data_IF_788606304020
#
_entry.id   IF_788606304020
#
_cell.length_a   1.000
_cell.length_b   1.000
_cell.length_c   1.000
_cell.angle_alpha   90.00
_cell.angle_beta   90.00
_cell.angle_gamma   90.00
#
_symmetry.space_group_name_H-M   'P 1'
#
loop_
_entity.id
_entity.type
_entity.pdbx_description
1 polymer ?
#
# COMPACT_ATOMS: atom_id res chain seq x y z
N UNK A 1 -16.20 3.34 -5.63
CA UNK A 1 -16.04 2.03 -5.56
C UNK A 1 -16.03 0.44 -6.79
N UNK A 2 -14.81 0.26 -7.45
CA UNK A 2 -15.05 -0.63 -8.28
C UNK A 2 -15.59 -2.04 -8.27
N UNK A 3 -16.39 -2.29 -9.36
CA UNK A 3 -17.72 -3.65 -9.64
C UNK A 3 -18.77 -3.42 -8.20
N UNK A 4 -18.80 -2.12 -7.48
CA UNK A 4 -19.52 -1.96 -6.09
C UNK A 4 -21.11 -2.73 -6.82
N UNK A 5 -21.63 -1.93 -8.31
CA UNK A 5 -22.78 -1.97 -8.50
C UNK A 5 -23.05 -3.94 -8.77
N UNK A 6 -22.25 -4.20 -9.42
CA UNK A 6 -22.02 -5.70 -10.09
C UNK A 6 -22.03 -6.79 -9.01
N UNK A 7 -21.61 -6.69 -8.02
CA UNK A 7 -21.40 -7.60 -6.72
C UNK A 7 -22.49 -7.15 -5.64
N UNK A 8 -23.03 -6.31 -5.47
CA UNK A 8 -23.69 -6.07 -4.80
C UNK A 8 -25.46 -6.25 -4.93
N UNK A 9 -25.32 -5.56 -6.10
CA UNK A 9 -26.71 -6.31 -6.54
C UNK A 9 -27.35 -7.64 -6.37
N UNK A 10 -26.43 -8.23 -6.15
CA UNK A 10 -27.18 -9.99 -5.87
C UNK A 10 -27.57 -10.15 -4.76
N UNK A 11 -27.59 -9.29 -3.88
CA UNK A 11 -27.89 -9.64 -2.60
C UNK A 11 -29.06 -8.36 -2.30
N UNK A 12 -29.38 -7.31 -2.90
CA UNK A 12 -30.03 -6.19 -2.84
C UNK A 12 -30.27 -5.23 -3.90
N UNK A 13 -31.15 -4.00 -3.45
CA UNK A 13 -31.03 -2.81 -4.57
C UNK A 13 -29.92 -2.10 -4.24
N UNK A 14 -29.00 -1.63 -4.58
CA UNK A 14 -28.01 -0.79 -5.27
C UNK A 14 -27.65 0.94 -5.70
N UNK A 15 -27.74 1.93 -4.04
CA UNK A 15 -27.78 2.96 -5.06
C UNK A 15 -26.40 3.67 -4.76
N UNK A 16 -26.36 3.86 -6.12
CA UNK A 16 -24.66 4.73 -6.15
C UNK A 16 -24.68 6.25 -5.52
N UNK A 17 -24.06 6.74 -4.78
CA UNK A 17 -23.62 7.95 -4.34
C UNK A 17 -22.26 8.15 -4.03
N UNK A 18 -21.93 9.91 -4.16
CA UNK A 18 -20.85 10.33 -4.53
C UNK A 18 -20.12 9.87 -2.41
N UNK A 19 -18.91 9.92 -2.05
CA UNK A 19 -18.56 9.48 -0.57
C UNK A 19 -18.32 10.98 -0.10
N UNK A 20 -18.29 12.33 -0.50
CA UNK A 20 -17.81 13.55 0.43
C UNK A 20 -18.78 14.52 -0.52
N UNK A 21 -20.09 15.37 0.04
CA UNK A 21 -20.66 14.45 0.81
C UNK A 21 -21.30 13.23 0.62
N UNK A 22 -22.09 12.13 1.64
CA UNK A 22 -23.28 11.47 1.33
C UNK A 22 -24.60 11.71 1.12
N UNK A 23 -25.36 12.25 0.12
CA UNK A 23 -26.55 12.59 0.25
C UNK A 23 -26.98 11.68 1.15
N UNK A 24 -27.92 12.51 2.54
CA UNK A 24 -28.42 12.14 3.98
C UNK A 24 -29.64 11.60 3.77
N UNK A 25 -30.55 11.49 3.03
CA UNK A 25 -31.94 11.11 2.90
C UNK A 25 -31.68 9.46 2.02
N UNK A 26 -30.45 9.16 1.09
CA UNK A 26 -29.96 7.81 0.59
C UNK A 26 -29.94 6.75 2.46
N UNK A 27 -29.59 7.35 3.35
CA UNK A 27 -29.37 6.88 4.33
C UNK A 27 -30.45 6.45 5.38
N UNK A 28 -31.89 6.99 5.29
CA UNK A 28 -33.03 7.12 5.94
C UNK A 28 -33.46 5.40 5.72
N UNK A 29 -33.05 5.17 5.05
CA UNK A 29 -33.42 3.82 4.25
C UNK A 29 -32.70 2.28 4.08
N UNK A 30 -31.15 2.74 4.07
CA UNK A 30 -30.57 2.18 3.69
C UNK A 30 -30.55 0.61 4.72
N UNK A 31 -29.89 -0.56 4.82
CA UNK A 31 -29.62 -1.31 5.19
C UNK A 31 -28.54 -1.13 5.74
N UNK A 32 -26.79 -1.02 4.89
CA UNK A 32 -25.52 -1.10 4.65
C UNK A 32 -25.23 -0.64 3.81
N UNK A 33 -24.16 0.31 4.19
CA UNK A 33 -23.31 1.25 3.78
C UNK A 33 -22.22 0.95 2.97
N UNK A 34 -21.50 0.68 2.26
CA UNK A 34 -20.40 0.68 1.23
C UNK A 34 -19.55 1.57 1.23
N UNK A 35 -18.44 2.20 1.90
CA UNK A 35 -17.65 3.26 1.74
C UNK A 35 -16.12 2.97 1.13
N UNK A 36 -15.87 4.23 1.22
CA UNK A 36 -13.79 3.82 1.40
C UNK A 36 -13.68 5.54 2.06
N UNK A 37 -12.14 5.39 1.91
CA UNK A 37 -11.50 6.39 3.12
C UNK A 37 -12.20 7.74 3.11
N UNK A 38 -12.55 8.23 2.21
CA UNK A 38 -13.52 9.51 1.87
C UNK A 38 -14.29 10.26 2.54
N UNK A 39 -15.15 9.02 2.79
CA UNK A 39 -16.58 8.99 4.13
C UNK A 39 -16.21 8.80 5.57
N UNK A 40 -15.46 10.10 6.32
CA UNK A 40 -15.84 10.11 7.80
C UNK A 40 -17.15 9.49 8.19
N UNK A 41 -17.24 7.85 8.79
CA UNK A 41 -18.12 7.06 9.44
C UNK A 41 -18.49 7.27 10.81
N UNK A 42 -19.24 8.09 11.31
CA UNK A 42 -19.41 8.52 12.88
C UNK A 42 -20.60 8.45 13.13
N UNK A 43 -20.73 9.29 14.49
CA UNK A 43 -22.47 9.27 15.09
C UNK A 43 -22.96 10.57 14.41
N UNK A 44 -22.14 11.31 13.70
CA UNK A 44 -22.39 12.57 12.90
C UNK A 44 -23.20 11.92 11.74
N UNK A 45 -22.75 11.14 11.08
CA UNK A 45 -23.45 10.27 9.56
C UNK A 45 -24.64 9.39 10.01
N UNK A 46 -24.63 8.85 11.30
CA UNK A 46 -25.47 7.54 11.06
C UNK A 46 -26.21 7.51 12.16
N UNK A 47 -26.17 8.33 12.88
CA UNK A 47 -27.64 8.64 14.59
C UNK A 47 -29.19 8.71 13.46
N UNK A 48 -30.01 7.99 14.03
CA UNK A 48 -31.13 7.98 12.92
C UNK A 48 -31.49 7.43 11.84
N UNK A 49 -30.22 6.64 11.33
CA UNK A 49 -29.95 5.67 10.43
C UNK A 49 -30.37 4.29 10.06
N UNK A 50 -31.45 3.92 9.35
CA UNK A 50 -31.46 2.19 9.46
C UNK A 50 -30.54 1.22 9.23
N UNK A 51 -29.44 1.86 8.80
CA UNK A 51 -28.02 1.25 8.46
C UNK A 51 -27.74 0.20 9.61
N UNK A 52 -27.47 -1.03 9.30
CA UNK A 52 -27.04 -2.43 10.20
C UNK A 52 -25.84 -2.80 9.90
N UNK A 53 -25.30 -2.33 9.00
CA UNK A 53 -23.66 -2.71 8.27
C UNK A 53 -22.83 -1.35 7.97
N UNK A 54 -21.89 -1.18 7.90
CA UNK A 54 -20.66 -0.51 7.17
C UNK A 54 -20.24 -1.49 6.80
N UNK A 55 -19.56 -1.55 5.85
CA UNK A 55 -18.20 -2.07 5.28
C UNK A 55 -17.59 -1.05 4.33
N UNK A 56 -15.87 -1.20 4.67
CA UNK A 56 -14.90 0.22 4.30
C UNK A 56 -13.86 -1.24 3.02
N UNK A 57 -14.63 -0.69 1.56
CA UNK A 57 -13.56 -1.25 0.98
C UNK A 57 -11.76 -0.94 0.80
N UNK A 58 -11.49 -0.58 2.24
CA UNK A 58 -9.84 -0.29 2.14
C UNK A 58 -9.77 -1.08 3.60
N UNK A 59 -7.90 -0.96 3.58
CA UNK A 59 -7.20 -1.66 4.78
C UNK A 59 -7.12 -0.61 5.73
N UNK A 60 -6.80 0.22 5.98
CA UNK A 60 -7.18 1.22 6.78
C UNK A 60 -8.45 1.37 6.99
N UNK A 61 -8.87 1.78 8.91
CA UNK A 61 -10.09 2.19 9.18
C UNK A 61 -9.95 3.26 10.02
N UNK A 62 -9.27 4.32 9.70
CA UNK A 62 -8.81 5.85 10.42
C UNK A 62 -9.85 6.66 10.51
N UNK A 63 -11.07 6.46 9.15
CA UNK A 63 -12.05 7.12 8.77
C UNK A 63 -13.50 6.26 9.45
N UNK A 64 -13.27 5.10 10.27
CA UNK A 64 -14.44 4.78 10.76
C UNK A 64 -14.45 4.50 12.41
N UNK A 65 -15.59 5.39 13.21
CA UNK A 65 -15.63 5.13 14.60
C UNK A 65 -15.72 3.77 14.87
N UNK A 66 -15.23 2.73 15.06
CA UNK A 66 -15.69 1.41 14.95
C UNK A 66 -16.05 1.77 16.69
N UNK A 67 -15.70 1.95 17.48
CA UNK A 67 -16.40 1.74 18.86
C UNK A 67 -17.40 2.76 19.13
N UNK A 68 -17.85 3.75 18.35
CA UNK A 68 -19.60 4.22 17.95
C UNK A 68 -20.03 2.89 17.56
N UNK A 69 -19.85 2.60 16.36
CA UNK A 69 -20.58 1.53 15.66
C UNK A 69 -20.86 0.40 16.30
N UNK A 70 -20.13 -0.74 17.24
CA UNK A 70 -20.04 -1.32 18.33
C UNK A 70 -20.98 -0.89 19.46
N UNK A 71 -21.05 0.10 19.73
CA UNK A 71 -22.02 0.57 20.44
C UNK A 71 -23.45 0.92 20.15
N UNK A 72 -23.56 1.04 18.95
CA UNK A 72 -24.97 1.18 18.40
C UNK A 72 -25.23 -0.23 17.89
N UNK A 73 -24.76 -1.71 18.05
CA UNK A 73 -24.34 -2.82 17.58
C UNK A 73 -24.95 -2.48 15.90
N UNK A 74 -24.51 -1.93 15.11
CA UNK A 74 -23.94 -1.66 13.94
C UNK A 74 -22.80 -2.32 13.50
N UNK A 75 -22.76 -3.99 12.53
CA UNK A 75 -21.93 -4.87 11.98
C UNK A 75 -20.59 -4.03 11.01
N UNK A 76 -19.39 -4.09 11.33
CA UNK A 76 -18.71 -3.50 10.28
C UNK A 76 -17.51 -4.65 10.03
N UNK A 77 -17.76 -4.08 8.18
CA UNK A 77 -15.92 -5.15 7.89
C UNK A 77 -15.20 -4.06 7.24
N UNK A 78 -13.84 -4.22 7.43
CA UNK A 78 -12.94 -3.77 6.39
C UNK A 78 -12.29 -4.29 5.20
N UNK A 79 -11.53 -4.03 4.52
CA UNK A 79 -10.65 -5.29 3.64
C UNK A 79 -9.12 -5.16 3.90
N UNK A 80 -9.41 -5.70 5.32
CA UNK A 80 -7.56 -5.75 5.36
C UNK A 80 -6.38 -6.33 4.58
N UNK A 81 -5.55 -5.65 4.31
CA UNK A 81 -4.60 -6.50 3.30
C UNK A 81 -4.85 -6.26 1.60
N UNK A 82 -6.20 -5.52 1.32
CA UNK A 82 -6.72 -5.90 0.20
C UNK A 82 -5.93 -5.33 -0.81
N UNK A 83 -4.91 -3.97 0.02
CA UNK A 83 -3.90 -3.23 -1.41
C UNK A 83 -2.30 -3.83 -0.63
N UNK A 84 -2.26 -4.90 0.02
CA UNK A 84 -0.86 -4.72 0.75
C UNK A 84 0.13 -4.74 -0.80
N UNK A 85 0.03 -6.24 -1.31
CA UNK A 85 0.71 -6.50 -2.78
C UNK A 85 0.81 -4.91 -3.37
N UNK A 86 0.31 -3.92 -3.68
CA UNK A 86 0.35 -2.89 -4.47
C UNK A 86 1.56 -2.08 -4.21
N UNK A 87 1.28 -1.80 -2.45
CA UNK A 87 2.31 -1.08 -2.19
C UNK A 87 3.67 -2.17 -1.92
N UNK A 88 3.69 -3.05 -1.82
CA UNK A 88 4.80 -4.15 -1.93
C UNK A 88 5.74 -4.17 -3.23
N UNK A 89 4.59 -3.61 -3.82
CA UNK A 89 5.13 -3.97 -5.91
C UNK A 89 5.98 -2.64 -6.08
N UNK A 90 5.11 -1.59 -5.28
CA UNK A 90 5.41 -0.04 -5.30
C UNK A 90 7.10 0.32 -4.77
N UNK A 91 7.28 -0.32 -3.32
CA UNK A 91 8.52 -0.29 -2.89
C UNK A 91 9.80 -1.04 -3.49
N UNK A 92 9.17 -2.11 -4.34
CA UNK A 92 10.17 -2.83 -5.17
C UNK A 92 10.79 -2.28 -6.29
N UNK A 93 9.51 -1.56 -6.46
CA UNK A 93 9.84 -0.17 -8.05
C UNK A 93 10.33 0.45 -8.02
N UNK A 94 10.35 1.29 -6.63
CA UNK A 94 11.36 2.36 -6.12
C UNK A 94 12.41 1.98 -5.92
N UNK A 95 13.13 0.51 -5.51
CA UNK A 95 14.32 0.46 -5.10
C UNK A 95 14.87 -0.33 -6.24
N UNK A 96 14.46 -0.91 -6.87
CA UNK A 96 15.06 -1.27 -8.48
C UNK A 96 15.37 -0.12 -9.29
N UNK A 97 14.80 1.23 -9.20
CA UNK A 97 15.04 2.52 -9.49
C UNK A 97 16.46 2.72 -9.18
N UNK A 98 16.32 2.98 -8.33
CA UNK A 98 17.52 3.79 -7.15
C UNK A 98 18.58 2.69 -7.35
N UNK A 99 18.93 1.80 -7.51
CA UNK A 99 19.58 0.58 -7.41
C UNK A 99 20.29 0.67 -8.66
N UNK A 100 19.61 0.85 -9.66
CA UNK A 100 20.17 1.33 -11.55
C UNK A 100 20.76 2.41 -11.16
N UNK A 101 20.06 3.48 -10.53
CA UNK A 101 20.37 4.83 -10.35
C UNK A 101 21.75 5.02 -9.98
N UNK A 102 21.85 4.13 -8.71
CA UNK A 102 23.25 4.85 -7.87
C UNK A 102 23.97 3.44 -7.96
N UNK A 103 23.74 2.41 -9.08
CA UNK A 103 24.65 1.31 -9.19
C UNK A 103 25.09 0.55 -7.73
N UNK A 104 23.86 -0.05 -6.97
CA UNK A 104 24.15 -0.95 -6.42
C UNK A 104 23.02 -2.14 -6.58
N UNK A 105 23.79 -3.51 -5.79
CA UNK A 105 22.96 -4.93 -5.85
C UNK A 105 21.84 -4.77 -4.46
N UNK A 106 20.85 -4.96 -4.86
CA UNK A 106 19.83 -5.47 -3.30
C UNK A 106 20.21 -6.34 -2.09
N UNK A 107 20.95 -7.68 -2.84
CA UNK A 107 21.15 -8.27 -1.68
C UNK A 107 22.18 -8.06 -0.94
N UNK A 108 23.04 -6.71 -1.06
CA UNK A 108 23.70 -6.36 -0.92
C UNK A 108 23.66 -5.52 0.50
N UNK A 109 22.37 -5.08 0.70
CA UNK A 109 22.00 -4.06 1.50
C UNK A 109 20.96 -4.76 2.46
N UNK A 110 21.10 -3.97 3.60
CA UNK A 110 20.25 -4.70 4.62
C UNK A 110 18.48 -3.82 5.05
N UNK A 111 17.42 -4.15 4.80
CA UNK A 111 16.63 -3.68 5.43
C UNK A 111 15.54 -3.37 6.37
N UNK A 112 15.38 -2.62 6.77
CA UNK A 112 15.02 -2.45 7.93
C UNK A 112 13.30 -2.51 8.02
N UNK A 113 12.41 -3.36 8.61
CA UNK A 113 11.25 -2.93 8.13
C UNK A 113 10.45 -2.34 9.07
N UNK A 114 9.35 -1.67 9.49
CA UNK A 114 9.32 -0.83 10.56
C UNK A 114 7.56 -0.93 10.35
N UNK A 115 7.19 -1.64 11.28
CA UNK A 115 5.37 -2.74 11.09
C UNK A 115 5.39 -3.63 9.94
N UNK A 116 5.08 -4.83 10.90
CA UNK A 116 5.24 -6.04 10.15
C UNK A 116 3.64 -6.29 10.27
N UNK A 117 3.21 -5.78 9.70
CA UNK A 117 1.38 -6.00 9.52
C UNK A 117 0.91 -6.73 8.03
N UNK A 118 0.13 -6.63 7.49
CA UNK A 118 -0.39 -7.41 5.95
C UNK A 118 0.32 -6.62 5.03
N UNK A 119 1.13 -5.36 4.93
CA UNK A 119 2.67 -4.88 4.10
C UNK A 119 3.63 -5.38 4.43
N UNK A 120 4.14 -5.20 5.41
CA UNK A 120 5.52 -5.76 5.94
C UNK A 120 6.06 -7.20 5.81
N UNK A 121 4.84 -7.70 6.26
CA UNK A 121 5.48 -9.12 6.48
C UNK A 121 5.39 -9.83 4.90
N UNK A 122 4.35 -8.98 3.85
CA UNK A 122 4.57 -9.71 2.53
C UNK A 122 5.88 -8.65 1.81
N UNK A 123 6.63 -7.84 1.89
CA UNK A 123 7.12 -7.19 1.45
C UNK A 123 8.70 -7.92 2.24
N UNK A 124 8.71 -8.42 3.59
CA UNK A 124 9.94 -9.70 3.86
C UNK A 124 9.99 -10.59 3.41
N UNK A 125 9.04 -11.33 3.41
CA UNK A 125 8.45 -12.75 2.52
C UNK A 125 9.54 -12.44 1.05
N UNK A 126 9.19 -11.23 0.17
CA UNK A 126 9.87 -10.99 -1.17
C UNK A 126 11.45 -10.62 -0.69
N UNK A 127 11.92 -9.77 -0.09
CA UNK A 127 13.23 -9.67 -0.17
C UNK A 127 14.04 -10.93 0.48
N UNK A 128 13.59 -11.84 1.03
CA UNK A 128 13.93 -12.92 1.76
C UNK A 128 14.33 -14.02 0.74
N UNK A 129 13.17 -14.46 -0.07
CA UNK A 129 13.08 -15.14 -1.45
C UNK A 129 13.86 -14.48 -2.34
N UNK A 130 14.76 -13.15 -2.58
CA UNK A 130 16.00 -12.62 -3.26
C UNK A 130 16.82 -12.82 -2.42
N UNK A 131 17.11 -13.45 -1.00
CA UNK A 131 18.37 -13.41 -0.49
C UNK A 131 18.89 -11.97 0.28
N UNK A 132 18.09 -11.32 0.45
CA UNK A 132 18.27 -9.65 0.67
C UNK A 132 17.84 -9.66 2.24
N UNK A 133 18.95 -9.34 3.11
CA UNK A 133 18.70 -9.32 4.45
C UNK A 133 17.75 -8.49 5.15
N UNK A 134 16.96 -9.16 5.84
CA UNK A 134 15.97 -8.25 6.42
C UNK A 134 16.33 -8.10 8.02
N UNK A 135 15.83 -6.99 8.56
CA UNK A 135 15.52 -6.44 10.25
C UNK A 135 14.25 -6.17 10.61
N UNK A 136 13.45 -6.44 11.11
CA UNK A 136 12.12 -6.22 11.50
C UNK A 136 11.83 -5.64 13.17
N UNK A 137 10.75 -4.66 13.06
CA UNK A 137 10.69 -3.66 14.10
C UNK A 137 9.05 -3.77 13.86
N UNK A 138 8.45 -4.65 15.17
CA UNK A 138 6.99 -4.29 15.79
C UNK A 138 6.89 -4.62 16.96
N UNK A 139 7.01 -4.08 17.97
CA UNK A 139 6.71 -3.60 19.18
C UNK A 139 5.81 -4.09 19.46
N UNK A 140 3.98 -4.31 18.89
CA UNK A 140 2.64 -4.85 19.03
C UNK A 140 2.98 -6.50 19.32
N UNK A 141 3.72 -6.95 18.01
CA UNK A 141 3.40 -8.07 17.72
C UNK A 141 4.76 -8.81 18.19
N UNK A 142 5.83 -8.19 19.03
CA UNK A 142 6.96 -8.57 19.95
C UNK A 142 5.79 -8.86 21.24
N UNK A 143 5.21 -7.69 21.86
CA UNK A 143 4.65 -8.02 23.16
C UNK A 143 3.71 -9.03 23.15
N UNK A 144 2.72 -9.38 21.84
CA UNK A 144 2.18 -10.04 22.02
C UNK A 144 2.81 -11.44 22.29
N UNK A 145 3.87 -11.79 22.13
CA UNK A 145 4.27 -12.91 21.61
C UNK A 145 4.41 -14.02 20.41
N UNK A 146 4.20 -13.38 19.33
CA UNK A 146 4.54 -13.58 18.10
C UNK A 146 5.88 -13.79 17.76
N UNK A 147 6.14 -14.94 17.04
CA UNK A 147 7.36 -15.34 16.75
C UNK A 147 7.87 -14.41 15.40
N UNK A 148 9.24 -13.68 15.62
CA UNK A 148 9.73 -13.24 14.72
C UNK A 148 10.62 -12.37 16.00
N UNK A 149 12.26 -12.32 14.58
CA UNK A 149 12.89 -11.60 15.20
C UNK A 149 12.87 -10.46 15.31
N UNK A 150 12.17 -9.95 15.85
CA UNK A 150 11.73 -8.54 16.35
C UNK A 150 12.71 -7.64 16.93
N UNK A 151 13.01 -6.60 16.54
CA UNK A 151 14.82 -5.78 16.97
C UNK A 151 14.08 -4.31 17.34
N UNK A 152 14.13 -3.43 18.26
CA UNK A 152 14.21 -2.29 18.72
C UNK A 152 14.67 -1.26 17.38
N UNK A 153 13.84 -0.38 16.69
CA UNK A 153 13.80 0.62 16.19
C UNK A 153 15.31 1.17 16.09
N UNK A 154 15.90 1.29 17.67
CA UNK A 154 17.53 2.00 16.87
C UNK A 154 18.29 0.75 16.83
N UNK A 155 18.05 -0.27 16.70
CA UNK A 155 18.96 -1.50 16.17
C UNK A 155 18.57 -1.34 14.58
N UNK A 156 17.76 -1.52 13.93
CA UNK A 156 17.71 -1.02 12.10
C UNK A 156 17.54 0.61 12.33
N UNK A 157 17.98 1.38 12.90
CA UNK A 157 18.62 2.57 12.52
C UNK A 157 20.20 2.35 12.16
N UNK A 158 20.66 1.89 13.27
CA UNK A 158 22.71 1.57 13.61
C UNK A 158 22.86 0.81 12.08
N UNK A 159 21.81 -0.67 11.46
CA UNK A 159 21.85 -1.48 10.84
C UNK A 159 21.69 -1.43 9.31
N UNK A 160 20.68 -0.90 9.12
CA UNK A 160 19.54 -0.71 8.30
C UNK A 160 20.54 -0.24 6.84
N UNK A 161 20.32 -0.39 5.20
CA UNK A 161 20.53 0.61 4.61
C UNK A 161 19.54 1.33 3.96
N UNK A 162 18.47 0.48 4.31
CA UNK A 162 17.13 0.68 3.29
C UNK A 162 16.35 0.61 4.65
N UNK A 163 15.66 2.09 4.87
CA UNK A 163 14.24 1.79 6.20
C UNK A 163 13.09 2.18 6.00
N UNK A 164 11.95 1.20 6.15
CA UNK A 164 10.61 1.00 5.25
C UNK A 164 9.66 1.22 6.49
N UNK A 165 8.31 1.91 6.20
CA UNK A 165 7.72 2.28 6.98
C UNK A 165 6.20 1.60 7.06
N UNK A 166 5.74 0.76 7.56
CA UNK A 166 4.33 0.14 7.51
C UNK A 166 3.59 0.23 8.83
N UNK A 167 3.86 1.05 8.86
CA UNK A 167 2.57 1.03 10.45
C UNK A 167 1.41 2.06 10.12
N UNK A 168 0.10 1.77 11.28
CA UNK A 168 -0.47 2.96 11.13
C UNK A 168 -0.10 3.95 12.06
N UNK A 169 -1.03 4.99 11.86
CA UNK A 169 -0.62 6.31 12.63
C UNK A 169 -1.47 6.21 14.28
N UNK A 170 -0.42 5.85 15.26
CA UNK A 170 -1.11 6.25 16.15
C UNK A 170 -0.70 7.70 16.92
N UNK A 171 -1.69 8.03 17.36
CA UNK A 171 -1.04 10.02 17.53
C UNK A 171 -0.93 9.95 19.48
N UNK A 172 -1.00 8.69 20.08
CA UNK A 172 -0.78 8.35 21.82
C UNK A 172 -0.92 6.83 21.93
N UNK A 173 -0.42 6.62 23.31
CA UNK A 173 -0.11 5.52 23.63
C UNK A 173 1.27 4.58 23.16
N UNK A 174 1.74 3.65 23.94
CA UNK A 174 3.05 3.16 24.00
C UNK A 174 3.75 2.49 22.51
N UNK A 175 3.02 2.76 21.72
CA UNK A 175 3.20 2.71 19.92
C UNK A 175 2.93 3.91 19.50
N UNK A 176 3.08 5.18 19.76
CA UNK A 176 2.78 6.33 19.00
C UNK A 176 3.85 5.99 17.46
N UNK A 177 3.26 6.58 16.70
CA UNK A 177 3.78 6.48 15.37
C UNK A 177 4.00 8.13 14.77
N UNK A 178 3.12 9.01 15.73
CA UNK A 178 3.47 10.38 14.89
C UNK A 178 4.67 10.76 15.26
N UNK A 179 5.01 10.83 14.30
CA UNK A 179 6.80 11.69 13.82
C UNK A 179 7.66 10.62 15.13
N UNK A 180 7.26 9.17 14.22
CA UNK A 180 8.21 8.30 14.84
C UNK A 180 9.68 8.45 13.97
N UNK A 181 10.02 8.95 12.88
CA UNK A 181 10.66 9.51 12.26
C UNK A 181 10.91 11.38 12.84
N UNK A 182 11.55 11.61 13.40
CA UNK A 182 11.78 12.82 13.62
C UNK A 182 13.73 13.28 13.73
N UNK A 183 13.50 14.50 14.21
CA UNK A 183 14.78 15.13 13.81
C UNK A 183 16.26 14.41 13.86
N UNK A 184 15.89 13.71 15.62
CA UNK A 184 16.54 13.02 15.54
C UNK A 184 17.28 11.94 15.31
N UNK A 185 16.11 11.10 14.84
CA UNK A 185 15.94 9.59 14.23
C UNK A 185 16.41 9.63 12.74
N UNK A 186 16.39 11.20 12.21
CA UNK A 186 16.95 11.39 10.88
C UNK A 186 18.32 11.76 10.28
N UNK A 187 18.65 12.91 11.42
CA UNK A 187 20.25 12.52 11.58
C UNK A 187 20.93 11.27 12.19
N UNK A 188 20.09 10.19 13.06
CA UNK A 188 20.77 9.37 13.34
C UNK A 188 21.37 8.22 11.86
N UNK A 189 20.12 8.58 10.68
CA UNK A 189 20.56 7.68 10.02
C UNK A 189 21.99 7.61 9.32
N UNK A 190 22.44 6.56 8.79
CA UNK A 190 23.94 6.05 8.08
C UNK A 190 23.89 6.59 6.69
N UNK A 191 25.35 6.92 6.61
CA UNK A 191 25.40 7.47 5.22
C UNK A 191 24.96 6.48 4.20
N UNK A 192 24.48 7.42 3.30
CA UNK A 192 23.63 7.01 2.10
C UNK A 192 22.04 6.03 1.89
N UNK A 193 21.84 6.07 3.39
CA UNK A 193 20.61 5.24 3.87
C UNK A 193 19.13 5.70 2.68
N UNK A 194 18.38 4.62 2.09
CA UNK A 194 17.11 5.05 1.46
C UNK A 194 16.06 5.19 2.89
N UNK A 195 15.63 6.17 2.58
CA UNK A 195 13.96 6.01 3.79
C UNK A 195 12.80 6.26 2.85
N UNK A 196 12.07 4.99 2.92
CA UNK A 196 10.41 4.83 2.57
C UNK A 196 9.16 5.21 3.40
N UNK A 197 8.64 6.13 2.89
CA UNK A 197 7.39 6.00 3.50
C UNK A 197 5.93 5.64 2.58
N UNK A 198 5.47 5.07 2.61
CA UNK A 198 4.11 4.82 1.89
C UNK A 198 3.10 4.57 2.70
N UNK A 199 3.30 4.83 4.41
CA UNK A 199 2.25 4.31 5.22
C UNK A 199 0.93 5.10 5.12
N UNK A 200 1.33 6.03 6.50
CA UNK A 200 0.71 7.16 6.61
C UNK A 200 1.86 9.06 6.79
N UNK A 201 1.23 9.96 6.17
CA UNK A 201 2.32 11.34 6.51
C UNK A 201 2.81 11.64 7.48
N UNK A 202 2.34 12.23 8.40
CA UNK A 202 2.86 11.99 9.83
C UNK A 202 3.41 11.25 10.29
N UNK A 203 4.03 9.93 10.14
CA UNK A 203 4.59 9.24 10.79
C UNK A 203 6.29 10.00 10.22
N UNK A 204 6.32 10.38 9.46
CA UNK A 204 7.46 11.08 8.95
C UNK A 204 7.27 12.71 9.55
N UNK A 205 7.85 13.62 10.10
CA UNK A 205 8.55 14.89 10.48
C UNK A 205 8.60 15.17 9.26
N UNK A 206 8.01 15.63 8.41
CA UNK A 206 8.10 16.77 7.21
C UNK A 206 8.79 17.39 7.19
N UNK A 207 8.64 18.63 8.05
CA UNK A 207 9.40 19.81 8.70
C UNK A 207 10.89 19.56 8.80
N UNK A 208 11.25 18.34 9.76
CA UNK A 208 12.52 18.18 10.01
C UNK A 208 13.03 16.96 8.88
N UNK A 209 12.22 16.30 7.86
CA UNK A 209 12.86 15.84 6.77
C UNK A 209 13.83 16.91 6.13
N UNK A 210 12.94 17.80 5.43
CA UNK A 210 13.37 18.89 4.97
C UNK A 210 14.18 19.26 4.79
N UNK A 211 14.53 19.86 6.86
CA UNK A 211 15.27 20.66 7.15
C UNK A 211 16.77 19.70 6.98
N UNK A 212 16.67 18.34 7.34
CA UNK A 212 17.42 17.66 7.19
C UNK A 212 18.33 16.45 6.00
N UNK A 213 17.56 16.77 4.94
CA UNK A 213 17.61 16.94 3.01
C UNK A 213 18.31 17.71 3.07
N UNK A 214 18.15 19.43 3.26
CA UNK A 214 19.07 20.39 3.10
C UNK A 214 20.35 20.38 3.52
N UNK A 215 20.86 19.64 4.67
CA UNK A 215 22.15 19.47 5.01
C UNK A 215 22.87 18.24 4.37
N UNK A 216 21.76 16.88 4.75
CA UNK A 216 22.47 15.37 4.08
C UNK A 216 21.84 15.32 3.02
N UNK A 217 22.64 15.11 1.64
CA UNK A 217 22.23 15.36 -0.16
C UNK A 217 22.99 13.56 0.02
N UNK A 218 23.18 12.97 0.87
CA UNK A 218 23.62 11.57 0.63
C UNK A 218 22.34 10.67 1.16
N UNK A 219 21.46 11.48 1.74
CA UNK A 219 20.07 10.00 2.24
C UNK A 219 19.60 10.36 0.14
N UNK A 220 18.56 8.91 0.66
CA UNK A 220 17.41 8.82 -0.47
C UNK A 220 16.18 8.76 0.06
N UNK A 221 15.39 9.32 -0.29
CA UNK A 221 13.85 9.30 0.42
C UNK A 221 12.65 9.19 -0.81
N UNK A 222 11.82 7.71 -0.22
CA UNK A 222 10.84 7.70 -1.74
C UNK A 222 9.64 8.11 -0.53
N UNK A 223 8.64 8.96 -0.92
CA UNK A 223 7.37 9.41 -0.52
C UNK A 223 6.46 9.17 -1.00
N UNK A 224 5.22 8.47 -0.77
CA UNK A 224 3.81 8.24 -1.38
C UNK A 224 2.74 9.18 -1.03
N UNK A 225 3.26 9.28 0.74
CA UNK A 225 2.03 10.17 1.77
C UNK A 225 3.00 11.14 2.66
N UNK A 226 2.07 12.02 3.06
CA UNK A 226 2.74 13.55 3.11
C UNK A 226 1.74 14.13 4.09
N UNK A 227 2.60 14.73 5.02
CA UNK A 227 2.06 16.13 5.79
C UNK A 227 2.20 17.35 5.77
N UNK A 228 0.89 18.07 6.26
CA UNK A 228 -0.71 17.46 5.85
C UNK A 228 -0.84 17.03 3.82
N UNK A 229 -1.84 16.24 4.09
CA UNK A 229 -2.48 15.59 2.27
C UNK A 229 -3.64 16.67 2.36
N UNK A 230 -4.12 17.11 1.35
CA UNK A 230 -3.75 17.11 0.10
C UNK A 230 -2.22 17.90 -0.17
N UNK A 231 -2.50 19.18 0.74
CA UNK A 231 -1.35 20.31 0.71
C UNK A 231 -0.18 19.68 1.22
N UNK A 232 1.05 19.46 0.27
CA UNK A 232 2.15 18.99 0.41
C UNK A 232 3.05 19.87 0.14
N UNK A 233 4.10 19.67 0.92
CA UNK A 233 5.24 20.52 0.35
C UNK A 233 6.10 20.60 -0.78
N UNK A 234 6.30 21.26 -1.17
CA UNK A 234 6.72 21.26 -2.70
C UNK A 234 8.06 21.79 -2.43
N UNK A 235 8.87 22.56 -1.33
CA UNK A 235 10.22 22.21 -0.88
C UNK A 235 10.59 20.54 -1.03
N UNK A 236 9.62 20.07 -0.18
CA UNK A 236 10.33 18.38 0.19
C UNK A 236 9.76 17.82 -1.19
N UNK A 237 9.29 17.81 -1.97
CA UNK A 237 8.76 17.39 -3.27
C UNK A 237 10.04 17.48 -4.11
N UNK A 238 10.54 18.57 -4.26
CA UNK A 238 12.11 18.82 -4.83
C UNK A 238 13.14 18.11 -4.79
N UNK A 239 13.26 17.23 -3.49
CA UNK A 239 13.92 17.04 -2.02
C UNK A 239 14.14 15.25 -2.41
N UNK A 240 12.74 15.27 -2.60
CA UNK A 240 12.33 13.65 -2.31
C UNK A 240 12.61 12.54 -4.06
N UNK A 241 13.54 11.73 -3.62
CA UNK A 241 14.05 11.07 -5.40
C UNK A 241 12.61 10.08 -6.11
N UNK A 242 11.73 9.98 -5.32
CA UNK A 242 10.40 9.33 -5.74
C UNK A 242 9.53 10.25 -5.21
N UNK A 243 8.62 10.83 -5.75
CA UNK A 243 7.58 11.21 -4.54
C UNK A 243 6.06 11.22 -5.48
N UNK A 244 5.18 10.40 -4.80
CA UNK A 244 4.02 10.24 -5.48
C UNK A 244 2.81 10.62 -4.79
N UNK A 245 1.25 10.95 -5.21
CA UNK A 245 0.15 11.40 -4.57
C UNK A 245 -0.92 10.28 -3.70
N UNK A 246 0.38 9.45 -2.98
CA UNK A 246 -0.83 8.27 -1.84
C UNK A 246 -1.52 7.68 -2.86
N UNK A 247 -0.84 6.31 -3.81
CA UNK A 247 -1.26 5.97 -4.57
C UNK A 247 -0.34 4.50 -4.57
N UNK A 248 0.36 4.42 -3.67
CA UNK A 248 1.19 3.19 -3.56
C UNK A 248 0.03 1.72 -3.81
N UNK A 249 -0.64 1.80 -3.02
CA UNK A 249 -2.14 1.09 -3.18
C UNK A 249 -2.86 0.93 -3.68
N UNK A 250 -2.77 1.89 -5.19
CA UNK A 250 -3.54 1.68 -6.35
C UNK A 250 -3.58 1.03 -7.29
N UNK A 251 -3.47 -0.86 -7.18
CA UNK A 251 -4.03 -1.52 -8.33
C UNK A 251 -5.43 -1.72 -8.53
N UNK A 252 -5.93 -1.99 -9.65
CA UNK A 252 -7.14 -2.71 -9.73
C UNK A 252 -7.05 -3.89 -9.38
N UNK A 253 -6.42 -5.28 -9.15
CA UNK A 253 -6.37 -5.87 -8.23
C UNK A 253 -6.85 -5.72 -7.06
N UNK A 254 -6.12 -4.67 -6.49
CA UNK A 254 -6.04 -4.05 -4.95
C UNK A 254 -7.41 -3.31 -4.52
N UNK A 255 -8.00 -2.50 -5.27
CA UNK A 255 -8.97 -1.80 -5.51
C UNK A 255 -10.20 -3.26 -5.40
N UNK A 256 -10.32 -4.06 -6.31
CA UNK A 256 -11.33 -4.78 -6.76
C UNK A 256 -11.10 -6.02 -5.14
N UNK A 257 -10.00 -6.33 -4.89
CA UNK A 257 -10.18 -6.98 -3.67
C UNK A 257 -10.92 -6.47 -2.73
N UNK A 258 -10.98 -5.20 -1.83
CA UNK A 258 -11.71 -3.92 -0.86
C UNK A 258 -13.00 -4.46 -1.22
N UNK A 259 -13.29 -4.39 -3.00
CA UNK A 259 -14.68 -4.33 -3.32
C UNK A 259 -15.31 -5.88 -2.65
N UNK A 260 -14.50 -6.85 -3.14
CA UNK A 260 -14.86 -8.38 -2.99
C UNK A 260 -14.74 -8.41 -1.47
N UNK A 261 -13.23 -8.39 -0.51
CA UNK A 261 -13.95 -9.11 0.62
C UNK A 261 -15.20 -8.30 1.54
N UNK A 262 -15.30 -7.18 1.26
CA UNK A 262 -16.76 -6.49 1.77
C UNK A 262 -17.98 -7.22 1.64
N UNK A 263 -17.99 -7.54 0.09
CA UNK A 263 -18.93 -8.02 -0.57
C UNK A 263 -18.96 -9.98 0.00
N UNK A 264 -17.96 -10.52 0.67
CA UNK A 264 -18.36 -11.41 1.06
C UNK A 264 -18.61 -11.22 2.78
N UNK A 265 -18.19 -10.40 3.26
CA UNK A 265 -18.30 -10.01 5.11
C UNK A 265 -19.90 -9.71 4.71
N UNK A 266 -20.67 -8.99 3.82
CA UNK A 266 -22.34 -8.25 3.82
C UNK A 266 -23.07 -9.46 3.19
N UNK A 267 -22.42 -10.54 2.53
CA UNK A 267 -23.00 -11.59 2.12
C UNK A 267 -23.53 -12.84 3.50
N UNK A 268 -22.33 -12.45 3.92
CA UNK A 268 -21.91 -13.64 4.69
C UNK A 268 -23.08 -12.85 6.34
N UNK A 269 -23.26 -11.56 6.37
CA UNK A 269 -23.63 -10.78 7.33
C UNK A 269 -25.45 -10.96 7.08
N UNK A 270 -26.44 -11.13 6.04
CA UNK A 270 -27.28 -11.53 5.19
C UNK A 270 -27.49 -13.10 5.15
N UNK A 271 -26.42 -14.26 5.77
CA UNK A 271 -26.68 -15.31 5.79
C UNK A 271 -26.74 -15.99 4.12
N UNK A 272 -26.16 -15.34 3.30
CA UNK A 272 -26.13 -15.73 1.86
C UNK A 272 -24.70 -16.02 1.46
N UNK A 273 -24.05 -16.26 2.04
CA UNK A 273 -22.44 -16.36 2.03
C UNK A 273 -22.13 -17.09 0.72
N UNK A 274 -21.62 -15.88 -0.09
CA UNK A 274 -20.63 -15.80 -1.66
C UNK A 274 -19.49 -15.63 -1.40
N UNK A 275 -18.79 -16.22 -2.63
CA UNK A 275 -17.25 -16.27 -2.70
C UNK A 275 -16.79 -15.85 -3.99
N UNK A 276 -16.12 -14.80 -4.33
CA UNK A 276 -15.88 -13.74 -5.66
C UNK A 276 -14.32 -13.96 -6.31
N UNK A 277 -14.04 -15.20 -7.19
CA UNK A 277 -12.79 -14.94 -8.30
C UNK A 277 -12.47 -13.90 -8.73
N UNK A 278 -11.44 -13.48 -8.37
CA UNK A 278 -11.09 -11.86 -8.80
C UNK A 278 -10.84 -11.66 -10.27
N UNK A 279 -10.31 -13.02 -10.88
CA UNK A 279 -10.01 -13.07 -12.17
C UNK A 279 -11.10 -12.97 -13.19
N UNK A 280 -12.23 -13.51 -12.71
CA UNK A 280 -13.53 -13.17 -13.27
C UNK A 280 -13.95 -11.61 -13.05
N UNK A 281 -13.44 -10.83 -12.72
CA UNK A 281 -13.80 -9.47 -12.48
C UNK A 281 -12.71 -8.66 -13.65
N UNK A 282 -11.48 -8.56 -13.25
CA UNK A 282 -10.34 -7.90 -14.33
C UNK A 282 -10.58 -8.12 -15.70
N UNK A 283 -10.52 -6.61 -16.33
CA UNK A 283 -9.89 -7.13 -17.70
C UNK A 283 -8.31 -7.96 -17.99
N UNK A 284 -8.48 -8.29 -18.84
CA UNK A 284 -6.90 -8.23 -19.67
C UNK A 284 -6.07 -7.23 -19.81
N UNK A 285 -5.49 -7.84 -19.37
CA UNK A 285 -3.64 -6.59 -19.12
C UNK A 285 -3.17 -6.23 -20.11
N UNK A 286 -2.63 -5.18 -20.58
CA UNK A 286 -2.10 -4.97 -22.04
C UNK A 286 -0.63 -5.64 -22.30
N UNK A 287 0.06 -6.26 -21.64
CA UNK A 287 1.05 -7.15 -21.15
C UNK A 287 0.75 -8.46 -20.37
N UNK A 288 0.40 -9.43 -21.65
CA UNK A 288 -0.41 -10.53 -20.63
C UNK A 288 0.71 -11.91 -20.18
N UNK A 289 1.67 -11.87 -21.15
CA UNK A 289 2.66 -12.84 -21.48
C UNK A 289 4.39 -12.59 -21.60
N UNK A 290 5.08 -12.50 -21.70
CA UNK A 290 6.49 -12.64 -21.35
C UNK A 290 7.59 -13.59 -21.94
N UNK A 291 8.42 -14.14 -22.30
CA UNK A 291 9.03 -15.16 -22.55
C UNK A 291 10.90 -14.83 -21.41
N UNK A 292 11.01 -15.11 -20.86
CA UNK A 292 12.39 -15.30 -19.98
C UNK A 292 13.61 -16.10 -20.17
N UNK A 293 14.83 -16.28 -20.69
CA UNK A 293 15.29 -16.85 -21.18
C UNK A 293 16.97 -16.60 -19.88
N UNK A 294 17.08 -17.74 -19.63
CA UNK A 294 18.07 -17.70 -18.64
C UNK A 294 17.78 -17.70 -17.04
N UNK A 295 18.54 -17.52 -16.36
CA UNK A 295 18.14 -17.29 -14.80
C UNK A 295 18.00 -15.93 -14.50
N UNK A 296 17.50 -15.57 -13.29
CA UNK A 296 17.23 -14.39 -13.15
C UNK A 296 18.12 -13.05 -12.45
N UNK A 297 18.50 -12.50 -13.05
CA UNK A 297 19.49 -11.27 -11.90
C UNK A 297 18.49 -9.63 -11.45
N UNK A 298 18.78 -9.28 -11.22
CA UNK A 298 18.51 -8.04 -10.42
C UNK A 298 18.40 -7.13 -12.04
N UNK A 299 18.89 -6.68 -13.30
CA UNK A 299 18.54 -5.88 -14.49
C UNK A 299 17.21 -6.75 -14.88
N UNK A 300 17.17 -7.91 -14.98
CA UNK A 300 15.90 -8.38 -15.82
C UNK A 300 15.05 -8.66 -14.73
N UNK A 301 15.13 -8.68 -13.04
CA UNK A 301 13.80 -8.31 -12.81
C UNK A 301 13.77 -7.11 -12.37
N UNK A 302 14.13 -6.08 -12.64
CA UNK A 302 13.99 -4.76 -13.05
C UNK A 302 12.60 -4.65 -14.13
N UNK A 303 13.29 -5.43 -15.64
CA UNK A 303 12.88 -4.97 -16.67
C UNK A 303 11.24 -5.62 -16.67
N UNK A 304 11.04 -7.07 -15.91
CA UNK A 304 10.01 -7.38 -15.35
C UNK A 304 9.16 -6.47 -14.47
N UNK A 305 9.60 -5.96 -13.49
CA UNK A 305 8.90 -5.52 -12.36
C UNK A 305 8.66 -3.96 -12.73
N UNK A 306 8.49 -3.06 -14.17
CA UNK A 306 8.83 -1.86 -14.51
C UNK A 306 8.05 -2.06 -15.51
N UNK A 307 7.93 -3.01 -16.33
CA UNK A 307 6.79 -3.70 -17.56
C UNK A 307 5.80 -3.30 -16.59
N UNK A 308 5.29 -4.34 -15.78
CA UNK A 308 3.95 -4.31 -15.10
C UNK A 308 3.97 -2.79 -14.53
N UNK A 309 4.95 -2.64 -13.53
CA UNK A 309 4.74 -0.56 -13.01
C UNK A 309 6.14 -0.14 -12.55
N UNK A 310 6.78 1.35 -13.25
CA UNK A 310 7.20 2.00 -12.85
C UNK A 310 6.89 2.77 -11.78
N UNK A 311 7.58 3.61 -11.10
CA UNK A 311 6.84 4.21 -10.05
C UNK A 311 6.98 5.87 -11.04
N UNK A 312 8.19 5.87 -11.47
CA UNK A 312 8.34 7.56 -12.52
C UNK A 312 7.43 7.44 -13.32
N UNK A 313 6.79 6.99 -13.37
CA UNK A 313 5.21 7.01 -14.66
C UNK A 313 4.53 8.33 -13.66
N UNK A 314 4.33 7.63 -11.97
CA UNK A 314 3.51 8.75 -10.78
C UNK A 314 4.02 9.56 -10.44
N UNK A 315 5.27 9.61 -9.99
CA UNK A 315 6.21 10.74 -9.85
C UNK A 315 6.69 12.32 -10.49
N UNK A 316 6.72 11.66 -11.69
CA UNK A 316 6.62 12.54 -13.26
C UNK A 316 5.12 13.84 -13.04
N UNK A 317 3.91 12.23 -12.91
CA UNK A 317 2.80 13.21 -12.83
C UNK A 317 2.44 14.08 -12.02
N UNK A 318 2.83 13.67 -10.41
CA UNK A 318 3.06 14.75 -9.06
C UNK A 318 3.89 15.91 -9.55
N UNK A 319 4.81 15.85 -9.55
CA UNK A 319 5.73 17.02 -10.06
C UNK A 319 5.38 17.67 -11.23
N UNK A 320 4.93 17.50 -12.29
CA UNK A 320 4.03 18.79 -13.10
C UNK A 320 3.09 19.71 -12.55
N UNK A 321 2.28 18.27 -11.73
CA UNK A 321 1.02 19.75 -11.14
C UNK A 321 0.71 19.88 -9.60
N UNK A 322 1.87 19.22 -8.84
CA UNK A 322 1.86 19.43 -7.62
C UNK A 322 1.41 20.97 -6.71
N UNK A 323 2.11 22.20 -7.42
CA UNK A 323 2.16 23.39 -7.38
C UNK A 323 0.43 24.46 -7.24
N UNK A 324 -0.36 23.36 -8.01
CA UNK A 324 -1.60 23.64 -8.51
C UNK A 324 -2.63 23.02 -7.48
N UNK A 325 -3.74 23.58 -6.92
CA UNK A 325 -4.71 23.41 -6.26
C UNK A 325 -5.32 22.27 -6.24
N UNK A 326 -5.61 21.22 -5.61
CA UNK A 326 -6.98 20.14 -5.91
C UNK A 326 -6.22 19.26 -6.87
N UNK A 327 -4.88 19.27 -7.58
CA UNK A 327 -4.52 18.19 -8.47
C UNK A 327 -3.66 17.34 -7.86
N UNK A 328 -3.53 16.99 -6.19
CA UNK A 328 -3.04 16.15 -5.77
C UNK A 328 -4.51 15.01 -6.03
N UNK A 329 -5.46 15.36 -5.47
CA UNK A 329 -6.86 14.58 -5.49
C UNK A 329 -7.06 13.99 -6.91
N UNK A 330 -6.96 15.31 -8.06
CA UNK A 330 -7.38 14.76 -9.27
C UNK A 330 -6.61 14.00 -9.93
N UNK A 331 -5.14 13.55 -9.42
CA UNK A 331 -4.80 12.52 -9.81
C UNK A 331 -4.75 11.28 -9.07
N UNK A 332 -5.28 11.32 -8.01
CA UNK A 332 -5.98 9.97 -7.17
C UNK A 332 -7.46 9.54 -7.51
N UNK A 333 -8.41 10.46 -8.02
CA UNK A 333 -9.48 10.69 -8.48
C UNK A 333 -9.61 9.76 -10.01
N UNK A 334 -8.75 10.35 -11.01
CA UNK A 334 -8.19 10.16 -12.03
C UNK A 334 -7.02 9.22 -12.32
N UNK A 335 -6.66 8.40 -11.25
CA UNK A 335 -5.15 7.50 -11.60
C UNK A 335 -5.33 6.36 -12.36
N UNK A 336 -4.44 6.11 -13.45
CA UNK A 336 -4.71 5.60 -14.75
C UNK A 336 -4.62 3.94 -14.41
N UNK A 337 -4.84 3.14 -14.68
CA UNK A 337 -4.74 1.63 -14.02
C UNK A 337 -3.21 1.41 -14.34
N UNK A 338 -3.20 0.40 -12.87
CA UNK A 338 -1.80 0.16 -12.31
C UNK A 338 -2.66 -1.66 -12.12
N UNK A 339 -1.69 -2.85 -12.71
CA UNK A 339 -1.63 -4.28 -12.53
C UNK A 339 -0.40 -4.67 -11.83
N UNK A 340 -0.90 -5.88 -11.18
CA UNK A 340 0.10 -6.37 -10.09
C UNK A 340 0.72 -7.50 -10.85
N UNK A 341 2.15 -7.81 -10.33
CA UNK A 341 2.89 -8.72 -10.58
C UNK A 341 2.22 -10.24 -11.67
N UNK A 342 0.93 -10.62 -10.48
CA UNK A 342 0.84 -11.83 -10.74
C UNK A 342 -0.21 -11.34 -12.48
N UNK A 343 -0.67 -10.51 -12.58
CA UNK A 343 -1.32 -10.40 -14.07
C UNK A 343 -0.60 -10.87 -15.62
N UNK A 344 1.02 -10.50 -15.31
CA UNK A 344 1.93 -11.11 -15.90
C UNK A 344 2.50 -12.46 -15.83
N UNK A 345 1.91 -13.37 -17.05
CA UNK A 345 2.33 -14.53 -16.80
C UNK A 345 4.52 -14.43 -17.90
N UNK A 346 5.33 -15.23 -16.84
CA UNK A 346 5.77 -15.20 -16.98
C UNK A 346 6.60 -16.56 -17.64
N UNK A 347 6.94 -16.79 -18.75
CA UNK A 347 7.11 -18.11 -19.28
C UNK A 347 9.06 -18.25 -19.20
N UNK A 348 9.13 -19.19 -18.54
CA UNK A 348 10.67 -19.04 -18.19
C UNK A 348 11.45 -20.42 -18.54
N UNK A 349 12.82 -20.74 -19.09
CA UNK A 349 13.40 -22.18 -19.05
C UNK A 349 14.20 -22.75 -17.86
N UNK A 350 14.33 -21.59 -16.95
CA UNK A 350 15.11 -22.00 -16.36
C UNK A 350 13.82 -22.10 -14.87
N UNK A 351 13.94 -23.73 -13.99
CA UNK A 351 13.62 -23.72 -13.00
C UNK A 351 13.59 -22.93 -12.25
N UNK A 352 15.04 -22.60 -11.56
CA UNK A 352 15.01 -21.79 -10.76
C UNK A 352 14.82 -20.39 -10.91
N UNK A 353 15.03 -19.55 -12.02
CA UNK A 353 13.93 -18.00 -12.29
C UNK A 353 12.57 -18.29 -11.90
N UNK A 354 11.79 -19.62 -12.59
CA UNK A 354 10.42 -19.81 -12.04
C UNK A 354 10.34 -19.83 -11.20
N UNK A 355 10.91 -20.52 -10.29
CA UNK A 355 10.52 -20.42 -8.49
C UNK A 355 10.53 -19.41 -7.94
N UNK A 356 11.87 -18.63 -8.39
CA UNK A 356 11.72 -17.08 -7.38
C UNK A 356 10.89 -15.75 -7.92
N UNK A 357 9.97 -15.93 -9.62
CA UNK A 357 9.32 -15.11 -9.95
C UNK A 357 8.23 -15.33 -9.45
N UNK A 358 7.79 -16.96 -9.02
CA UNK A 358 6.72 -17.34 -8.01
C UNK A 358 6.78 -16.81 -6.98
N UNK A 359 7.28 -16.90 -5.91
CA UNK A 359 7.94 -16.55 -4.80
C UNK A 359 8.02 -14.72 -4.69
N UNK A 360 7.83 -14.10 -5.44
CA UNK A 360 7.94 -12.50 -6.10
C UNK A 360 6.61 -12.09 -6.14
N UNK A 361 5.68 -13.35 -6.58
CA UNK A 361 4.47 -12.98 -7.02
C UNK A 361 4.30 -12.61 -8.50
N UNK A 362 4.53 -13.14 -9.31
CA UNK A 362 5.04 -13.27 -11.11
C UNK A 362 3.83 -14.70 -11.09
N UNK A 363 2.71 -14.19 -12.37
CA UNK A 363 2.36 -15.73 -12.34
C UNK A 363 3.37 -16.88 -13.81
N UNK A 364 4.21 -16.74 -13.03
CA UNK A 364 5.58 -17.95 -13.73
C UNK A 364 5.41 -19.00 -14.00
N UNK A 365 5.92 -19.82 -14.52
CA UNK A 365 5.57 -21.10 -15.37
C UNK A 365 6.74 -21.79 -16.29
N UNK A 366 7.45 -22.89 -15.98
CA UNK A 366 8.35 -23.56 -16.89
C UNK A 366 7.79 -24.24 -18.14
N UNK A 367 8.69 -23.95 -18.97
CA UNK A 367 8.83 -24.49 -20.51
C UNK A 367 8.97 -25.57 -20.30
N UNK A 368 8.65 -27.07 -20.53
CA UNK A 368 9.07 -27.76 -20.88
C UNK A 368 9.74 -28.08 -22.54
N UNK A 369 11.10 -27.98 -22.71
CA UNK A 369 11.23 -28.25 -24.26
C UNK A 369 10.62 -29.37 -24.80
N UNK A 370 9.64 -29.59 -26.01
CA UNK A 370 9.18 -30.25 -27.03
C UNK A 370 10.19 -31.26 -27.58
#
# INVERSE_FOLDING_TARGET
MPYAHELFSRTGTVVAVPGRPIPQHELNDADGLMVRSVTPVNAELLKGKSVRFVGSATAGTDHIDESWLREQDIAFSAAPGCNAIAVVEYVFSALLMLAERDSFQLKDRTVGIIGVGNVGSRLQARLEALGVRTLLCDPPRADRGEEGDFLPLATLVSQADILTFHTPLFRYGNYQTLHLVDDALLRALKPGTILINACRGSVVDNVALLRVLQERHDLSVVLDVWEPEPEISLPLLEKADIATAHIAGYTLEGKARGTTQVFEAWSAFLGQSQQIALDTLLPVPEFRRVSLHGELDQPALKRLVHLVYDVRRDDALLRKVAAHKGEFDRLRKNYQERREWSSLEVMCDSREATTLLSKLGFNAVFLTSS
#
